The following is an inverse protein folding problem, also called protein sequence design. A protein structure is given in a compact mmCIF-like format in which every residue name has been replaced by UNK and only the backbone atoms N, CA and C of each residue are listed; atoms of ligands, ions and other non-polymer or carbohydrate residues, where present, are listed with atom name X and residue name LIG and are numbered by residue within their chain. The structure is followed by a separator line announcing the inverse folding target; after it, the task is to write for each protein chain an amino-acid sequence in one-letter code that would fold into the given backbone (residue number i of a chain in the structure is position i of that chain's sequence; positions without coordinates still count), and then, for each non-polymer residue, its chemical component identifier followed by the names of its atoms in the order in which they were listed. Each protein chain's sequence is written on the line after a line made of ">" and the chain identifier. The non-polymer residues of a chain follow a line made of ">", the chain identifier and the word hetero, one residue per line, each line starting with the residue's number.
data_IF_253427450940
#
_entry.id   IF_253427450940
#
_cell.length_a   1.000
_cell.length_b   1.000
_cell.length_c   1.000
_cell.angle_alpha   90.00
_cell.angle_beta   90.00
_cell.angle_gamma   90.00
#
_symmetry.space_group_name_H-M   'P 1'
#
loop_
_entity.id
_entity.type
_entity.pdbx_description
1 polymer ?
#
# COMPACT_ATOMS: atom_id res chain seq x y z
N UNK A 1 42.05 16.40 31.44
CA UNK A 1 40.63 16.24 30.62
C UNK A 1 40.65 16.44 29.61
N UNK A 2 40.56 15.43 28.86
CA UNK A 2 39.17 15.27 28.04
C UNK A 2 38.91 13.87 28.17
N UNK A 3 37.63 13.63 28.20
CA UNK A 3 36.74 12.51 28.31
C UNK A 3 36.71 11.79 27.20
N UNK A 4 37.35 10.41 26.80
CA UNK A 4 37.29 9.65 25.61
C UNK A 4 36.24 8.66 25.64
N UNK A 5 35.02 8.94 25.33
CA UNK A 5 33.95 7.56 25.04
C UNK A 5 34.20 6.46 24.51
N UNK A 6 34.50 5.36 25.20
CA UNK A 6 34.80 4.03 24.43
C UNK A 6 33.45 3.63 23.88
N UNK A 7 33.98 3.07 22.51
CA UNK A 7 32.63 2.57 21.93
C UNK A 7 32.49 1.32 22.52
N UNK A 8 31.66 0.75 22.94
CA UNK A 8 30.37 -0.17 23.56
C UNK A 8 30.69 -1.41 22.27
N UNK A 9 31.89 -2.00 22.57
CA UNK A 9 31.55 -3.19 21.38
C UNK A 9 30.48 -3.95 22.05
N UNK A 10 29.56 -4.27 21.05
CA UNK A 10 28.45 -5.59 21.17
C UNK A 10 29.49 -6.82 21.21
N UNK A 11 28.76 -7.76 22.48
CA UNK A 11 29.77 -9.02 21.97
C UNK A 11 28.96 -9.57 20.42
N UNK A 12 29.65 -9.95 19.83
CA UNK A 12 29.01 -10.09 18.21
C UNK A 12 29.43 -12.46 19.11
N UNK A 13 28.39 -12.64 19.88
CA UNK A 13 27.99 -14.22 19.67
C UNK A 13 26.62 -14.19 20.25
N UNK A 14 26.03 -14.23 19.15
CA UNK A 14 24.48 -14.99 18.96
C UNK A 14 24.00 -15.42 17.70
N UNK A 15 24.73 -15.91 16.65
CA UNK A 15 24.71 -16.41 15.71
C UNK A 15 25.23 -17.72 16.22
N UNK A 16 24.94 -18.59 16.95
CA UNK A 16 24.78 -19.65 16.77
C UNK A 16 24.02 -20.59 17.87
N UNK A 17 22.56 -20.87 17.07
CA UNK A 17 22.25 -21.70 18.01
C UNK A 17 20.83 -21.51 16.97
N UNK A 18 20.84 -21.59 15.88
CA UNK A 18 19.82 -21.88 14.85
C UNK A 18 19.94 -23.38 13.79
N UNK A 19 19.95 -24.27 15.53
CA UNK A 19 20.40 -25.80 15.00
C UNK A 19 18.55 -26.43 13.83
N UNK A 20 19.38 -26.01 12.71
CA UNK A 20 18.71 -27.11 11.69
C UNK A 20 16.96 -27.01 12.19
N UNK A 21 16.61 -26.03 11.48
CA UNK A 21 15.05 -25.25 11.18
C UNK A 21 15.08 -26.10 9.40
N UNK A 22 14.64 -27.19 8.99
CA UNK A 22 14.46 -27.95 7.57
C UNK A 22 13.42 -26.50 7.91
N UNK A 23 14.19 -26.85 6.27
CA UNK A 23 13.68 -25.17 5.46
C UNK A 23 11.55 -25.16 5.75
N UNK A 24 11.69 -24.07 6.61
CA UNK A 24 10.23 -24.27 6.77
C UNK A 24 9.79 -23.52 5.18
N UNK A 25 8.86 -24.45 5.00
CA UNK A 25 8.28 -24.14 3.45
C UNK A 25 7.46 -22.71 3.74
N UNK A 26 7.75 -21.93 3.23
CA UNK A 26 6.42 -20.80 2.85
C UNK A 26 6.14 -21.56 2.06
N UNK A 27 4.56 -21.15 2.86
CA UNK A 27 3.25 -21.64 2.51
C UNK A 27 2.36 -21.41 1.44
N UNK A 28 2.33 -19.91 0.82
CA UNK A 28 1.77 -19.50 -0.12
C UNK A 28 2.48 -19.44 -1.75
N UNK A 29 2.80 -20.72 -1.87
CA UNK A 29 3.46 -21.12 -3.19
C UNK A 29 2.13 -21.56 -4.84
N UNK A 30 2.54 -21.70 -5.84
CA UNK A 30 1.76 -22.00 -6.64
C UNK A 30 1.42 -23.25 -6.63
N UNK A 31 -0.04 -23.57 -6.51
CA UNK A 31 -0.70 -25.25 -6.26
C UNK A 31 -0.86 -25.38 -5.51
N UNK A 32 -0.87 -24.35 -4.05
CA UNK A 32 -2.13 -24.62 -2.72
C UNK A 32 -2.98 -24.05 -2.99
N UNK A 33 -3.97 -24.86 -2.37
CA UNK A 33 -5.39 -24.55 -2.42
C UNK A 33 -6.15 -24.88 -0.86
N UNK A 34 -6.60 -23.60 -0.92
CA UNK A 34 -6.83 -23.20 0.51
C UNK A 34 -8.56 -23.07 0.59
N UNK A 35 -9.16 -24.14 1.78
CA UNK A 35 -10.97 -23.53 1.79
C UNK A 35 -10.97 -22.40 2.77
N UNK A 36 -11.35 -21.47 2.00
CA UNK A 36 -11.80 -19.50 2.31
C UNK A 36 -13.40 -19.83 2.47
N UNK A 37 -13.78 -18.56 3.92
CA UNK A 37 -15.17 -18.75 4.01
C UNK A 37 -15.42 -17.15 4.26
N UNK A 38 -16.45 -16.70 3.83
CA UNK A 38 -16.73 -15.18 4.23
C UNK A 38 -16.20 -14.40 5.77
N UNK A 39 -15.88 -13.47 5.60
CA UNK A 39 -15.72 -12.65 6.72
C UNK A 39 -16.34 -11.65 7.04
N UNK A 40 -16.74 -11.05 8.25
CA UNK A 40 -16.56 -9.39 7.69
C UNK A 40 -15.71 -8.56 8.64
N UNK A 41 -14.46 -8.07 8.18
CA UNK A 41 -14.04 -7.47 8.90
C UNK A 41 -14.17 -6.43 10.53
N UNK A 42 -13.31 -6.45 11.32
CA UNK A 42 -13.77 -5.67 12.32
C UNK A 42 -13.23 -3.92 11.64
N UNK A 43 -13.86 -3.05 12.82
CA UNK A 43 -13.81 -1.61 12.52
C UNK A 43 -11.84 -1.15 12.02
N UNK A 44 -12.16 -0.78 11.60
CA UNK A 44 -10.12 -0.34 11.13
C UNK A 44 -9.75 0.14 12.66
N UNK A 45 -8.73 0.03 13.09
CA UNK A 45 -7.91 0.40 14.11
C UNK A 45 -6.65 0.89 14.17
N UNK A 46 -5.73 1.60 15.26
CA UNK A 46 -4.60 1.55 15.27
C UNK A 46 -4.21 3.33 15.67
N UNK A 47 -2.94 3.83 15.28
CA UNK A 47 -2.30 5.22 15.80
C UNK A 47 -2.93 6.06 14.77
N UNK A 48 -3.85 6.01 13.92
CA UNK A 48 -4.31 6.61 12.63
C UNK A 48 -5.75 7.57 13.15
N UNK A 49 -5.84 7.56 14.32
CA UNK A 49 -7.34 8.63 14.58
C UNK A 49 -8.48 7.68 15.12
N UNK A 50 -8.06 6.84 14.95
CA UNK A 50 -9.37 5.40 15.33
C UNK A 50 -9.70 5.92 17.06
N UNK A 51 -10.62 5.36 17.31
CA UNK A 51 -11.00 5.17 19.08
C UNK A 51 -10.40 4.16 19.11
N UNK A 52 -9.54 4.27 20.50
CA UNK A 52 -9.76 2.58 20.79
C UNK A 52 -10.90 2.50 21.87
N UNK A 53 -11.50 1.74 20.89
CA UNK A 53 -12.73 0.94 21.50
C UNK A 53 -12.44 -0.25 22.08
N UNK A 54 -12.97 -1.61 22.33
CA UNK A 54 -12.74 -2.90 22.74
C UNK A 54 -12.59 -3.49 21.66
N UNK A 55 -11.83 -3.40 20.44
CA UNK A 55 -11.26 -4.07 19.18
C UNK A 55 -9.71 -4.59 19.71
N UNK A 56 -9.52 -5.11 19.01
CA UNK A 56 -7.92 -5.68 18.84
C UNK A 56 -6.72 -4.58 19.74
N UNK A 57 -6.58 -4.85 21.04
CA UNK A 57 -5.48 -4.14 21.61
C UNK A 57 -3.98 -4.41 21.25
N UNK A 58 -3.19 -3.33 21.82
CA UNK A 58 -1.75 -3.47 21.20
C UNK A 58 -1.13 -3.88 23.04
N UNK A 59 -0.69 -5.19 22.77
CA UNK A 59 0.39 -5.64 23.81
C UNK A 59 1.83 -5.35 23.87
N UNK A 60 1.55 -5.44 25.47
CA UNK A 60 3.55 -4.09 25.61
C UNK A 60 4.12 -5.10 25.05
N UNK A 61 5.89 -4.44 24.89
CA UNK A 61 6.68 -5.40 24.40
C UNK A 61 7.13 -6.26 24.95
N UNK A 62 7.21 -6.22 26.18
CA UNK A 62 7.42 -6.72 27.28
C UNK A 62 7.03 -8.11 27.91
N UNK A 63 5.50 -8.22 26.78
CA UNK A 63 4.12 -9.45 27.09
C UNK A 63 4.75 -10.11 25.78
N UNK A 64 5.32 -9.34 24.81
CA UNK A 64 5.10 -10.10 23.27
C UNK A 64 6.64 -11.06 23.47
N UNK A 65 7.42 -10.05 24.36
CA UNK A 65 8.53 -10.88 24.13
C UNK A 65 9.01 -12.27 24.60
N UNK A 66 8.33 -12.36 25.99
CA UNK A 66 8.01 -13.64 26.38
C UNK A 66 7.64 -15.18 25.66
N UNK A 67 7.21 -14.81 24.40
CA UNK A 67 6.51 -16.37 23.49
C UNK A 67 7.52 -16.09 22.10
N UNK A 68 7.27 -17.08 21.38
CA UNK A 68 7.85 -17.42 20.28
C UNK A 68 7.20 -16.62 19.28
N UNK A 69 7.33 -16.19 17.94
CA UNK A 69 6.10 -15.58 17.00
C UNK A 69 5.20 -16.83 16.95
N UNK A 70 5.05 -17.48 16.46
CA UNK A 70 4.12 -18.68 16.08
C UNK A 70 3.06 -19.09 17.31
N UNK A 71 3.76 -18.83 18.81
CA UNK A 71 3.12 -19.18 20.06
C UNK A 71 2.53 -18.24 19.86
N UNK A 72 2.35 -17.05 19.88
CA UNK A 72 1.89 -16.02 19.91
C UNK A 72 0.89 -15.37 18.87
N UNK A 73 0.96 -16.35 17.81
CA UNK A 73 -0.18 -15.95 16.61
C UNK A 73 -1.18 -16.81 17.39
N UNK A 74 -1.14 -18.29 17.86
CA UNK A 74 -2.12 -19.06 18.28
C UNK A 74 -2.71 -18.24 19.49
N UNK A 75 -1.92 -17.72 20.87
CA UNK A 75 -2.09 -16.84 21.76
C UNK A 75 -3.37 -15.57 21.49
N UNK A 76 -2.76 -14.78 20.30
CA UNK A 76 -3.42 -13.94 19.90
C UNK A 76 -3.78 -13.66 18.76
N UNK A 77 -5.04 -14.76 17.94
CA UNK A 77 -5.73 -14.76 16.90
C UNK A 77 -6.33 -13.33 16.51
N UNK A 78 -6.34 -13.07 15.33
CA UNK A 78 -6.87 -11.95 14.27
C UNK A 78 -8.71 -11.74 14.95
N UNK A 79 -8.81 -10.56 15.12
CA UNK A 79 -10.14 -10.20 15.95
C UNK A 79 -11.02 -10.90 15.39
N UNK A 80 -12.28 -11.62 16.10
CA UNK A 80 -13.74 -12.36 15.05
C UNK A 80 -14.25 -10.87 15.73
N UNK A 81 -15.31 -11.28 14.61
CA UNK A 81 -16.58 -10.20 14.48
C UNK A 81 -18.02 -11.02 14.15
N UNK A 82 -18.93 -10.30 14.41
CA UNK A 82 -20.27 -11.31 14.18
C UNK A 82 -20.29 -12.06 12.45
N UNK A 83 -20.71 -13.35 12.66
CA UNK A 83 -20.73 -13.86 11.46
C UNK A 83 -21.06 -13.68 10.23
N UNK A 84 -20.65 -13.81 9.28
CA UNK A 84 -20.68 -13.09 8.04
C UNK A 84 -22.66 -13.80 7.56
N UNK A 85 -23.23 -12.91 6.79
CA UNK A 85 -24.80 -13.47 6.10
C UNK A 85 -24.42 -15.06 5.91
N UNK A 86 -23.34 -15.21 4.78
CA UNK A 86 -23.17 -16.21 4.26
C UNK A 86 -21.70 -17.30 5.40
N UNK A 87 -21.69 -16.65 6.18
CA UNK A 87 -20.09 -17.83 6.70
C UNK A 87 -20.62 -19.47 6.72
N UNK A 88 -21.49 -19.85 6.47
CA UNK A 88 -21.66 -21.22 5.93
C UNK A 88 -21.39 -21.34 4.71
N UNK A 89 -20.74 -20.64 3.61
CA UNK A 89 -20.27 -20.51 2.27
C UNK A 89 -18.87 -21.08 2.52
N UNK A 90 -18.38 -21.84 1.40
CA UNK A 90 -16.74 -22.40 1.67
C UNK A 90 -16.62 -21.67 0.41
N UNK A 91 -15.52 -21.47 -0.69
CA UNK A 91 -14.77 -21.21 -1.63
C UNK A 91 -13.57 -22.09 -1.67
N UNK A 92 -13.21 -22.37 -2.73
CA UNK A 92 -11.86 -23.10 -3.04
C UNK A 92 -10.86 -22.08 -3.92
N UNK A 93 -9.86 -21.54 -2.80
CA UNK A 93 -8.91 -20.50 -3.47
C UNK A 93 -7.46 -21.02 -3.93
N UNK A 94 -7.12 -21.30 -5.26
CA UNK A 94 -6.43 -21.57 -5.87
C UNK A 94 -5.12 -20.90 -6.28
N UNK A 95 -3.88 -20.70 -5.41
CA UNK A 95 -2.72 -19.89 -5.56
C UNK A 95 -2.28 -20.59 -7.27
N UNK A 96 -2.27 -19.52 -8.40
CA UNK A 96 -1.41 -20.11 -9.57
C UNK A 96 -0.08 -19.38 -9.69
N UNK A 97 0.14 -18.15 -9.03
CA UNK A 97 1.37 -17.50 -8.92
C UNK A 97 1.79 -16.41 -7.82
N UNK A 98 2.92 -16.99 -7.38
CA UNK A 98 3.06 -15.74 -6.32
C UNK A 98 4.00 -14.70 -6.22
N UNK A 99 2.96 -13.69 -6.23
CA UNK A 99 3.59 -12.16 -6.15
C UNK A 99 4.52 -11.49 -5.73
N UNK A 100 4.17 -11.76 -4.45
CA UNK A 100 4.79 -10.95 -3.29
C UNK A 100 4.62 -11.62 -2.41
N UNK A 101 5.78 -12.67 -2.08
CA UNK A 101 5.63 -13.31 -0.99
C UNK A 101 7.19 -13.98 -0.12
N UNK A 102 7.27 -13.11 0.87
CA UNK A 102 8.32 -13.23 1.62
C UNK A 102 8.32 -13.00 3.67
N UNK A 103 9.00 -14.05 3.98
CA UNK A 103 9.00 -14.15 5.62
C UNK A 103 9.52 -12.74 5.86
N UNK A 104 8.73 -12.26 6.70
CA UNK A 104 9.15 -10.67 7.30
C UNK A 104 8.72 -9.47 6.49
N UNK A 105 7.75 -9.93 5.18
CA UNK A 105 7.19 -8.82 3.89
C UNK A 105 5.74 -8.10 4.70
N UNK A 106 5.20 -8.58 5.63
CA UNK A 106 3.79 -7.93 5.93
C UNK A 106 2.93 -8.82 5.44
N UNK A 107 1.76 -8.23 4.79
CA UNK A 107 0.80 -9.06 4.01
C UNK A 107 1.58 -9.58 2.88
N UNK A 108 1.17 -11.08 1.99
CA UNK A 108 1.15 -11.91 1.38
C UNK A 108 0.45 -11.62 0.07
N UNK A 109 0.95 -11.64 -1.48
CA UNK A 109 0.27 -11.45 -2.25
C UNK A 109 0.45 -12.53 -3.27
N UNK A 110 -0.66 -12.70 -3.65
CA UNK A 110 -0.71 -13.84 -5.01
C UNK A 110 -1.96 -13.75 -5.86
N UNK A 111 -1.85 -14.62 -6.92
CA UNK A 111 -2.75 -14.73 -8.14
C UNK A 111 -3.50 -15.87 -7.88
N UNK A 112 -4.50 -16.12 -7.79
CA UNK A 112 -5.71 -16.63 -7.90
C UNK A 112 -6.73 -17.17 -8.11
N UNK A 113 -7.23 -18.58 -8.38
CA UNK A 113 -8.76 -18.24 -8.95
C UNK A 113 -9.52 -19.33 -7.70
N UNK A 114 -10.60 -18.89 -7.98
CA UNK A 114 -11.89 -19.13 -7.22
C UNK A 114 -12.79 -20.78 -7.58
N UNK A 115 -12.84 -21.24 -6.59
CA UNK A 115 -13.43 -22.75 -7.78
C UNK A 115 -13.46 -22.84 -8.88
N UNK A 116 -14.44 -23.48 -9.70
CA UNK A 116 -14.24 -23.61 -10.95
C UNK A 116 -13.95 -22.44 -11.82
N UNK A 117 -13.90 -20.77 -11.16
CA UNK A 117 -13.83 -20.10 -12.17
C UNK A 117 -12.38 -19.93 -12.73
N UNK A 118 -12.76 -19.60 -14.06
CA UNK A 118 -11.13 -19.05 -14.79
C UNK A 118 -10.99 -17.86 -14.77
N UNK A 119 -11.52 -17.01 -13.93
CA UNK A 119 -11.19 -15.96 -13.91
C UNK A 119 -9.89 -15.64 -12.52
N UNK A 120 -9.16 -14.74 -12.98
CA UNK A 120 -7.67 -14.48 -12.04
C UNK A 120 -8.38 -13.24 -11.20
N UNK A 121 -7.95 -13.66 -9.91
CA UNK A 121 -7.76 -12.66 -8.61
C UNK A 121 -6.57 -12.60 -8.16
N UNK A 122 -6.64 -11.44 -7.39
CA UNK A 122 -5.51 -11.33 -6.15
C UNK A 122 -5.86 -11.31 -5.00
N UNK A 123 -5.10 -12.29 -4.28
CA UNK A 123 -5.56 -12.63 -2.82
C UNK A 123 -4.24 -11.93 -2.00
N UNK A 124 -4.65 -10.47 -1.28
CA UNK A 124 -3.88 -10.48 -0.22
C UNK A 124 -4.35 -10.84 1.00
N UNK A 125 -2.73 -11.81 1.73
CA UNK A 125 -3.24 -12.61 2.94
C UNK A 125 -2.43 -11.97 4.22
N UNK A 126 -3.22 -11.31 5.34
CA UNK A 126 -2.36 -11.02 6.21
C UNK A 126 -1.95 -12.19 7.58
N UNK A 127 -1.30 -12.82 7.43
CA UNK A 127 -0.63 -13.99 8.27
C UNK A 127 0.58 -13.49 8.93
N UNK A 128 0.11 -13.31 10.50
CA UNK A 128 0.97 -12.79 11.06
C UNK A 128 1.99 -13.16 11.56
N UNK A 129 2.15 -14.56 11.18
CA UNK A 129 3.59 -15.32 10.94
C UNK A 129 4.59 -14.97 9.97
N UNK A 130 4.02 -14.33 9.16
CA UNK A 130 5.46 -13.41 7.97
C UNK A 130 5.14 -12.54 8.31
N UNK A 131 4.47 -11.58 9.18
CA UNK A 131 4.97 -10.09 9.57
C UNK A 131 6.71 -9.73 9.96
N UNK A 132 6.74 -8.49 9.59
CA UNK A 132 8.46 -8.41 9.95
C UNK A 132 8.37 -8.26 11.54
N UNK A 133 9.56 -8.56 12.19
CA UNK A 133 10.19 -8.69 13.62
C UNK A 133 11.10 -7.38 13.58
N UNK A 134 11.29 -6.72 14.09
CA UNK A 134 12.72 -5.81 14.08
C UNK A 134 13.25 -5.99 15.76
N UNK A 135 12.13 -6.80 16.58
CA UNK A 135 12.03 -6.30 18.11
C UNK A 135 11.05 -7.45 18.41
N UNK A 136 10.90 -7.55 20.06
CA UNK A 136 9.40 -7.78 20.38
C UNK A 136 8.26 -6.96 20.20
N UNK A 137 7.69 -7.30 18.44
CA UNK A 137 6.45 -6.79 18.10
C UNK A 137 5.38 -7.57 17.94
N UNK A 138 3.66 -6.72 18.31
CA UNK A 138 2.75 -7.65 18.10
C UNK A 138 2.60 -7.99 16.85
N UNK A 139 2.65 -8.90 16.49
CA UNK A 139 2.52 -9.13 14.71
C UNK A 139 1.34 -9.70 14.10
N UNK A 140 0.79 -10.06 15.65
CA UNK A 140 -1.39 -10.05 15.16
C UNK A 140 -1.66 -9.16 15.82
N UNK A 141 -1.43 -8.40 16.46
CA UNK A 141 -1.77 -6.71 16.11
C UNK A 141 -1.38 -5.79 14.72
N UNK A 142 -0.69 -6.21 14.31
CA UNK A 142 0.08 -5.33 12.94
C UNK A 142 -1.02 -6.07 11.60
N UNK A 143 -1.04 -7.47 11.91
CA UNK A 143 -1.56 -7.89 10.65
C UNK A 143 -3.02 -7.72 10.57
N UNK A 144 -3.26 -7.66 11.89
CA UNK A 144 -5.38 -7.20 11.86
C UNK A 144 -5.28 -5.76 11.78
N UNK A 145 -4.62 -5.39 11.95
CA UNK A 145 -4.67 -3.48 11.73
C UNK A 145 -4.48 -3.09 10.31
N UNK A 146 -3.20 -3.79 9.75
CA UNK A 146 -3.29 -3.98 7.98
C UNK A 146 -4.93 -4.34 7.13
N UNK A 147 -5.05 -5.74 7.58
CA UNK A 147 -6.12 -5.80 7.43
C UNK A 147 -7.71 -5.17 7.32
N UNK A 148 -7.75 -4.67 8.69
CA UNK A 148 -8.98 -4.06 8.74
C UNK A 148 -8.83 -2.90 8.13
N UNK A 149 -7.93 -1.58 7.85
CA UNK A 149 -7.55 -0.49 7.28
C UNK A 149 -8.00 -0.90 5.61
N UNK A 150 -7.43 -2.14 5.41
CA UNK A 150 -7.25 -1.97 3.79
C UNK A 150 -8.63 -2.72 3.41
N UNK A 151 -9.81 -3.33 4.10
CA UNK A 151 -10.75 -3.63 4.39
C UNK A 151 -11.64 -2.52 4.38
N UNK A 152 -11.75 -1.95 5.48
CA UNK A 152 -12.93 -0.84 5.51
C UNK A 152 -12.55 0.32 4.27
N UNK A 153 -11.47 0.75 3.85
CA UNK A 153 -11.04 1.25 2.51
C UNK A 153 -12.01 0.62 1.22
N UNK A 154 -11.85 -0.42 1.03
CA UNK A 154 -12.05 -1.65 -0.29
C UNK A 154 -14.02 -0.75 0.21
N UNK A 155 -14.43 -1.64 1.40
CA UNK A 155 -15.71 -1.28 1.58
C UNK A 155 -16.43 0.01 1.32
N UNK A 156 -16.00 1.17 1.78
CA UNK A 156 -16.14 2.33 1.66
C UNK A 156 -16.08 2.92 -0.17
N UNK A 157 -15.03 2.39 -0.80
CA UNK A 157 -15.41 2.66 -1.97
C UNK A 157 -16.26 1.81 -2.82
N UNK A 158 -16.67 0.71 -2.53
CA UNK A 158 -17.76 -0.40 -2.95
C UNK A 158 -18.95 0.06 -2.85
N UNK A 159 -19.68 0.57 -1.41
CA UNK A 159 -20.55 1.34 -1.02
C UNK A 159 -20.70 2.39 -1.69
N UNK A 160 -19.55 3.57 -2.17
CA UNK A 160 -19.42 4.82 -3.04
C UNK A 160 -20.06 3.98 -4.47
N UNK A 161 -19.78 3.04 -4.84
CA UNK A 161 -19.67 2.75 -6.35
C UNK A 161 -18.86 2.71 -7.29
N UNK A 162 -17.63 3.02 -6.78
CA UNK A 162 -16.58 3.42 -7.47
C UNK A 162 -15.45 2.71 -7.26
N UNK A 163 -15.97 1.37 -6.85
CA UNK A 163 -14.72 0.27 -6.77
C UNK A 163 -14.20 0.00 -8.30
N UNK A 164 -13.18 -0.54 -8.58
CA UNK A 164 -12.77 -0.46 -9.99
C UNK A 164 -12.31 0.66 -10.73
N UNK A 165 -13.17 1.86 -10.18
CA UNK A 165 -12.81 3.29 -11.21
C UNK A 165 -11.19 3.55 -11.03
N UNK A 166 -10.82 4.22 -9.72
CA UNK A 166 -9.82 4.83 -9.23
C UNK A 166 -9.06 3.25 -8.25
N UNK A 167 -9.10 2.31 -8.08
CA UNK A 167 -8.74 1.19 -7.24
C UNK A 167 -9.17 -0.16 -7.89
N UNK A 168 -8.69 -1.42 -7.55
CA UNK A 168 -8.84 -2.74 -7.68
C UNK A 168 -10.86 -2.96 -7.54
N UNK A 169 -11.00 -3.42 -8.28
CA UNK A 169 -12.83 -3.79 -7.72
C UNK A 169 -12.38 -4.59 -6.55
N UNK A 170 -13.06 -4.67 -5.40
CA UNK A 170 -13.35 -5.69 -4.40
C UNK A 170 -14.23 -6.81 -4.36
N UNK A 171 -13.60 -7.91 -3.97
CA UNK A 171 -14.12 -9.13 -4.31
C UNK A 171 -14.75 -10.27 -2.54
N UNK A 172 -14.33 -9.03 -1.45
CA UNK A 172 -15.19 -9.00 -0.26
C UNK A 172 -13.35 -9.72 0.93
N UNK A 173 -14.04 -10.05 2.14
CA UNK A 173 -13.10 -10.10 3.07
C UNK A 173 -13.59 -11.77 3.15
N UNK A 174 -12.30 -12.44 3.72
CA UNK A 174 -12.20 -13.74 3.90
C UNK A 174 -11.18 -14.00 4.98
N UNK A 175 -11.71 -15.38 5.11
CA UNK A 175 -10.67 -16.16 6.23
C UNK A 175 -10.76 -18.01 6.43
N UNK A 176 -9.29 -17.96 6.65
CA UNK A 176 -8.66 -19.44 6.60
C UNK A 176 -8.04 -19.99 7.53
N UNK A 177 -8.07 -20.92 7.48
CA UNK A 177 -7.22 -21.51 8.67
C UNK A 177 -6.04 -22.63 8.14
N UNK A 178 -4.79 -22.21 8.83
CA UNK A 178 -3.83 -23.02 7.99
C UNK A 178 -2.94 -23.51 9.25
N UNK A 179 -1.75 -24.62 9.16
CA UNK A 179 -1.28 -25.30 10.35
C UNK A 179 -0.03 -24.63 10.47
N UNK A 180 0.01 -24.87 11.41
CA UNK A 180 1.60 -23.97 11.84
C UNK A 180 2.63 -24.88 11.07
N UNK A 181 3.85 -24.00 10.88
CA UNK A 181 4.98 -24.95 10.32
C UNK A 181 5.26 -26.18 11.65
N UNK A 182 5.44 -27.21 11.23
CA UNK A 182 5.44 -28.76 12.05
C UNK A 182 4.82 -28.73 12.80
N UNK A 183 3.91 -28.22 13.24
CA UNK A 183 2.72 -28.72 14.16
C UNK A 183 1.31 -29.08 13.50
N UNK A 184 0.39 -29.63 14.13
CA UNK A 184 -0.83 -29.71 13.21
C UNK A 184 -2.02 -28.58 14.17
N UNK A 185 -1.44 -27.81 14.76
CA UNK A 185 -2.23 -26.81 15.74
C UNK A 185 -2.59 -26.05 14.38
N UNK A 186 -4.03 -25.26 14.12
CA UNK A 186 -4.11 -24.34 13.04
C UNK A 186 -4.99 -22.81 13.71
N UNK A 187 -4.27 -21.75 12.49
CA UNK A 187 -4.13 -20.92 12.98
C UNK A 187 -4.90 -20.38 12.10
N UNK A 188 -6.22 -19.22 12.01
CA UNK A 188 -6.79 -18.29 11.75
C UNK A 188 -6.12 -17.26 10.66
N UNK A 189 -6.57 -16.84 9.69
CA UNK A 189 -5.81 -16.17 8.95
C UNK A 189 -6.71 -15.11 7.61
N UNK A 190 -6.61 -13.91 7.89
CA UNK A 190 -7.64 -13.32 7.18
C UNK A 190 -6.82 -12.85 5.51
N UNK A 191 -7.71 -12.55 4.62
CA UNK A 191 -7.55 -12.23 3.60
C UNK A 191 -8.42 -11.04 2.77
N UNK A 192 -8.02 -10.25 1.94
CA UNK A 192 -8.93 -9.88 1.25
C UNK A 192 -9.02 -10.27 -0.07
N UNK A 193 -9.97 -9.81 -1.04
CA UNK A 193 -9.90 -10.62 -2.42
C UNK A 193 -10.03 -9.53 -3.53
N UNK A 194 -9.26 -8.92 -4.77
CA UNK A 194 -9.40 -7.93 -5.61
C UNK A 194 -9.23 -8.46 -6.60
N UNK A 195 -9.46 -7.77 -7.71
CA UNK A 195 -9.35 -7.87 -9.19
C UNK A 195 -7.92 -7.65 -9.35
N UNK A 196 -7.53 -9.18 -10.09
CA UNK A 196 -6.50 -9.33 -11.10
C UNK A 196 -6.22 -7.85 -12.09
N UNK A 197 -4.87 -7.03 -11.74
CA UNK A 197 -4.64 -5.83 -13.06
C UNK A 197 -3.41 -6.85 -13.68
N UNK A 198 -3.47 -7.29 -14.36
CA UNK A 198 -2.77 -7.04 -15.56
C UNK A 198 -1.71 -5.95 -16.31
N UNK A 199 -0.63 -5.54 -15.22
CA UNK A 199 -0.48 -4.29 -15.32
C UNK A 199 0.95 -4.32 -14.69
N UNK A 200 1.74 -3.17 -14.69
CA UNK A 200 3.19 -2.75 -13.81
C UNK A 200 2.84 -1.89 -13.17
N UNK A 201 3.46 -1.77 -11.65
CA UNK A 201 3.53 -0.23 -10.92
C UNK A 201 4.96 0.40 -11.23
N UNK A 202 4.42 1.61 -11.21
CA UNK A 202 5.67 2.61 -11.49
C UNK A 202 6.94 2.49 -10.79
N UNK A 203 6.97 1.44 -9.51
CA UNK A 203 8.19 1.32 -8.86
C UNK A 203 9.24 0.06 -9.52
N UNK A 204 8.28 -0.58 -10.20
CA UNK A 204 8.80 -1.64 -10.97
C UNK A 204 9.53 -1.26 -12.26
N UNK A 205 8.75 -0.96 -12.66
CA UNK A 205 9.01 0.23 -14.20
C UNK A 205 10.39 1.28 -13.97
N UNK A 206 10.46 1.73 -13.03
CA UNK A 206 11.57 2.76 -12.31
C UNK A 206 12.93 2.00 -12.29
N UNK A 207 12.77 0.69 -11.52
CA UNK A 207 13.80 -0.23 -11.17
C UNK A 207 14.46 -0.41 -12.20
N UNK A 208 13.68 -1.08 -13.54
CA UNK A 208 14.27 -1.53 -14.63
C UNK A 208 15.16 -0.94 -15.26
N UNK A 209 14.20 0.35 -15.66
CA UNK A 209 14.62 1.59 -16.52
C UNK A 209 16.34 2.11 -15.62
N UNK A 210 16.48 2.02 -14.09
CA UNK A 210 17.18 2.78 -13.15
C UNK A 210 18.80 1.59 -13.65
N UNK A 211 18.03 -0.11 -13.57
CA UNK A 211 19.26 -0.95 -14.39
C UNK A 211 19.24 -1.34 -15.55
N UNK A 212 18.78 -1.32 -16.38
CA UNK A 212 18.43 -1.66 -17.61
C UNK A 212 19.34 -0.47 -19.13
N UNK A 213 18.11 0.86 -18.35
CA UNK A 213 18.36 2.19 -19.47
C UNK A 213 19.35 3.20 -18.88
N UNK A 214 20.24 2.87 -18.13
CA UNK A 214 21.40 3.93 -17.75
C UNK A 214 20.12 4.43 -16.71
N UNK A 215 19.25 4.22 -16.26
CA UNK A 215 18.72 5.44 -15.36
C UNK A 215 18.18 6.53 -16.16
N UNK A 216 17.33 6.08 -17.47
CA UNK A 216 16.76 6.99 -18.50
C UNK A 216 15.20 6.30 -18.56
N UNK A 217 14.52 7.24 -18.39
CA UNK A 217 12.87 6.55 -17.94
C UNK A 217 12.66 5.78 -19.87
N UNK A 218 12.13 4.77 -20.23
CA UNK A 218 11.51 4.21 -21.24
C UNK A 218 10.35 4.96 -21.29
N UNK A 219 9.22 5.40 -20.49
CA UNK A 219 8.16 6.20 -20.58
C UNK A 219 8.46 7.54 -21.00
N UNK A 220 8.07 8.39 -21.77
CA UNK A 220 8.32 9.80 -22.79
C UNK A 220 8.04 10.57 -21.48
N UNK A 221 8.60 12.01 -21.17
CA UNK A 221 8.45 12.64 -20.23
C UNK A 221 6.95 13.21 -19.81
N UNK A 222 6.25 13.89 -21.36
CA UNK A 222 4.66 14.09 -21.43
C UNK A 222 3.77 12.97 -20.63
N UNK A 223 4.11 11.42 -21.66
CA UNK A 223 3.40 10.31 -20.77
C UNK A 223 3.49 10.36 -19.30
N UNK A 224 4.52 10.43 -18.66
CA UNK A 224 5.30 10.47 -17.12
C UNK A 224 4.64 11.56 -16.48
N UNK A 225 4.21 12.78 -16.81
CA UNK A 225 3.22 13.48 -16.51
C UNK A 225 1.91 13.22 -16.08
N UNK A 226 1.07 12.55 -17.49
CA UNK A 226 -0.35 12.38 -17.35
C UNK A 226 -0.40 11.44 -16.61
N UNK A 227 0.53 10.00 -16.77
CA UNK A 227 0.21 8.67 -15.14
C UNK A 227 0.30 9.44 -13.89
N UNK A 228 1.42 10.39 -13.84
CA UNK A 228 1.09 11.03 -12.35
C UNK A 228 -0.25 12.11 -12.17
N UNK A 229 -0.72 12.55 -13.27
CA UNK A 229 -1.97 13.27 -13.03
C UNK A 229 -3.08 12.44 -12.48
N UNK A 230 -2.98 11.37 -13.90
CA UNK A 230 -4.01 10.64 -13.26
C UNK A 230 -4.02 9.66 -11.86
N UNK A 231 -2.93 8.96 -11.38
CA UNK A 231 -2.94 9.06 -10.12
C UNK A 231 -3.31 9.86 -8.61
N UNK A 232 -3.42 11.57 -9.40
CA UNK A 232 -2.87 12.59 -8.43
C UNK A 232 -4.72 12.34 -8.48
N UNK A 233 -5.55 12.64 -9.14
CA UNK A 233 -6.55 12.80 -9.73
C UNK A 233 -7.63 11.36 -9.01
N UNK A 234 -6.73 10.25 -9.09
CA UNK A 234 -7.74 9.11 -8.16
C UNK A 234 -7.21 9.31 -6.59
N UNK A 235 -6.01 9.45 -6.12
CA UNK A 235 -5.87 10.05 -4.80
C UNK A 235 -6.95 10.71 -4.38
N UNK A 236 -7.17 12.20 -5.11
CA UNK A 236 -8.18 12.74 -4.88
C UNK A 236 -9.68 12.37 -4.82
N UNK A 237 -10.05 11.79 -6.14
CA UNK A 237 -11.12 11.39 -5.75
C UNK A 237 -11.64 9.81 -4.87
N UNK A 238 -10.57 8.89 -4.07
CA UNK A 238 -10.53 8.18 -3.27
C UNK A 238 -10.75 9.15 -1.54
N UNK A 239 -10.06 9.94 -1.69
CA UNK A 239 -10.09 11.19 -0.34
C UNK A 239 -11.62 11.69 -0.55
N UNK A 240 -12.37 11.78 -1.58
CA UNK A 240 -13.68 12.48 -1.69
C UNK A 240 -14.49 11.37 -1.23
N UNK A 241 -14.39 10.44 -1.30
CA UNK A 241 -15.30 8.93 -0.62
C UNK A 241 -15.17 8.56 0.58
N UNK A 242 -14.18 9.77 1.36
CA UNK A 242 -13.88 9.70 2.78
C UNK A 242 -12.75 8.36 2.97
N UNK A 243 -11.99 8.10 2.05
CA UNK A 243 -10.85 7.22 2.41
C UNK A 243 -9.41 8.17 1.85
N UNK A 244 -8.62 8.33 2.86
CA UNK A 244 -7.52 8.76 2.87
C UNK A 244 -6.11 7.90 3.06
N UNK A 245 -5.53 7.73 1.83
CA UNK A 245 -4.61 6.33 1.89
C UNK A 245 -3.46 6.43 2.05
N UNK A 246 -2.70 7.70 2.94
CA UNK A 246 -1.44 7.91 3.05
C UNK A 246 -0.20 6.91 3.12
N UNK A 247 -0.25 6.65 1.96
CA UNK A 247 0.84 6.02 1.08
C UNK A 247 0.75 6.35 -0.28
N UNK A 248 0.89 7.24 -0.93
CA UNK A 248 0.46 7.74 -1.98
C UNK A 248 2.30 7.83 -2.60
N UNK A 249 2.53 6.71 -3.10
CA UNK A 249 4.07 6.38 -4.06
C UNK A 249 3.91 5.85 -5.24
N UNK A 250 5.10 6.07 -5.91
CA UNK A 250 4.70 5.18 -7.25
C UNK A 250 4.62 3.40 -7.43
N UNK A 251 5.52 2.99 -5.98
CA UNK A 251 5.27 1.62 -5.58
C UNK A 251 3.45 0.93 -5.78
N UNK A 252 2.66 1.93 -5.27
CA UNK A 252 1.52 2.06 -4.90
C UNK A 252 0.15 2.46 -6.42
N UNK A 253 0.91 2.71 -7.28
CA UNK A 253 0.29 2.89 -8.26
C UNK A 253 0.60 1.71 -9.59
N UNK A 254 -0.59 1.46 -10.10
CA UNK A 254 -0.53 0.43 -10.94
C UNK A 254 -1.30 1.13 -12.40
N UNK A 255 0.06 0.66 -13.62
CA UNK A 255 -0.61 0.81 -15.09
C UNK A 255 -1.32 -0.37 -15.55
N UNK A 256 -2.19 -0.10 -15.93
CA UNK A 256 -3.28 -1.06 -16.84
C UNK A 256 -3.34 -0.51 -18.49
N UNK A 257 -2.89 -1.31 -19.33
CA UNK A 257 -2.93 -1.07 -20.76
C UNK A 257 -3.99 -2.40 -21.00
N UNK A 258 -5.30 -1.48 -21.48
CA UNK A 258 -7.17 -2.18 -21.78
C UNK A 258 -6.42 -1.89 -23.50
N UNK A 259 -6.58 -2.42 -24.33
CA UNK A 259 -7.10 -2.70 -25.41
C UNK A 259 -8.50 -3.17 -25.55
N UNK A 260 -9.44 -2.04 -25.45
CA UNK A 260 -10.70 -1.99 -25.40
C UNK A 260 -10.89 -0.92 -26.78
N UNK A 261 -11.86 -1.44 -28.23
CA UNK A 261 -12.20 -1.17 -29.09
C UNK A 261 -11.14 -0.41 -30.14
N UNK A 262 -10.26 -1.34 -30.15
CA UNK A 262 -8.81 -1.12 -30.71
C UNK A 262 -8.01 0.02 -30.54
N UNK A 263 -8.11 0.94 -29.43
CA UNK A 263 -7.48 1.55 -28.76
C UNK A 263 -6.92 1.74 -27.48
N UNK A 264 -5.86 1.78 -27.28
CA UNK A 264 -4.68 1.41 -26.04
C UNK A 264 -5.59 1.99 -24.85
N UNK A 265 -6.30 1.97 -23.94
CA UNK A 265 -6.51 3.02 -22.57
C UNK A 265 -5.85 2.53 -21.85
N UNK A 266 -5.59 3.47 -21.05
CA UNK A 266 -4.38 3.52 -19.70
C UNK A 266 -5.07 4.13 -18.77
N UNK A 267 -5.37 2.71 -17.51
CA UNK A 267 -6.14 2.77 -16.51
C UNK A 267 -4.65 2.84 -15.32
N UNK A 268 -5.04 3.87 -14.68
CA UNK A 268 -3.95 4.05 -13.75
C UNK A 268 -4.79 3.78 -12.15
N UNK A 269 -4.44 2.90 -11.59
CA UNK A 269 -5.31 2.45 -10.78
C UNK A 269 -4.08 2.73 -9.05
N UNK A 270 -5.03 2.87 -8.17
CA UNK A 270 -4.27 3.05 -6.84
C UNK A 270 -4.57 1.70 -5.75
N UNK A 271 -3.52 1.40 -5.36
CA UNK A 271 -3.39 -0.10 -4.55
C UNK A 271 -2.70 0.06 -3.41
N UNK A 272 -2.85 -1.02 -2.49
CA UNK A 272 -2.36 -0.80 -0.94
C UNK A 272 -2.96 0.03 -0.30
N UNK A 273 -4.23 0.13 0.48
CA UNK A 273 -4.50 0.48 1.68
C UNK A 273 -4.67 0.02 2.67
N UNK A 274 -3.33 -0.88 2.90
CA UNK A 274 -3.47 -1.07 4.74
C UNK A 274 -3.02 0.44 5.78
N UNK A 275 -2.37 0.99 5.28
CA UNK A 275 -2.37 2.59 5.56
C UNK A 275 -3.04 3.19 6.00
N UNK A 276 -4.40 2.91 5.15
CA UNK A 276 -5.33 3.99 4.96
C UNK A 276 -6.34 4.83 5.95
N UNK A 277 -6.79 5.72 5.99
CA UNK A 277 -7.38 6.47 7.33
C UNK A 277 -9.20 6.75 6.09
N UNK A 278 -10.33 5.70 7.21
CA UNK A 278 -11.42 6.07 7.07
C UNK A 278 -11.86 6.95 7.13
N UNK A 279 -12.47 8.37 7.50
CA UNK A 279 -12.62 9.16 7.99
C UNK A 279 -14.55 9.09 8.21
N UNK A 280 -14.88 8.87 7.26
CA UNK A 280 -16.22 8.68 7.38
C UNK A 280 -17.23 7.63 8.15
N UNK A 281 -15.97 6.38 8.82
CA UNK A 281 -16.32 5.39 9.92
C UNK A 281 -16.74 6.38 11.51
N UNK A 282 -17.51 5.39 12.36
CA UNK A 282 -17.63 6.21 13.60
C UNK A 282 -17.09 5.97 14.18
N UNK A 283 -16.23 5.07 14.29
CA UNK A 283 -14.55 5.20 15.68
C UNK A 283 -13.88 5.79 14.52
N UNK A 284 -13.79 7.05 13.86
CA UNK A 284 -13.00 7.87 13.40
C UNK A 284 -13.02 9.09 14.38
N UNK A 285 -11.96 9.53 15.15
CA UNK A 285 -12.24 10.39 16.36
C UNK A 285 -12.56 11.79 15.70
N UNK A 286 -11.97 11.92 14.31
CA UNK A 286 -11.52 13.71 14.07
C UNK A 286 -12.89 13.61 13.11
N UNK A 287 -13.29 12.72 12.86
CA UNK A 287 -15.09 12.67 11.67
C UNK A 287 -15.46 14.34 11.75
N UNK A 288 -15.77 15.10 13.04
CA UNK A 288 -16.46 15.83 12.32
C UNK A 288 -15.78 17.35 12.02
N UNK A 289 -14.52 17.03 12.03
CA UNK A 289 -13.16 17.53 10.82
C UNK A 289 -13.34 17.70 9.59
N UNK A 290 -13.79 16.58 8.74
CA UNK A 290 -14.17 16.01 7.76
C UNK A 290 -15.97 16.60 6.93
N UNK A 291 -15.82 17.26 6.59
CA UNK A 291 -16.84 17.81 5.69
C UNK A 291 -17.19 17.55 4.85
N UNK A 292 -17.96 16.56 3.66
CA UNK A 292 -18.26 16.23 3.18
C UNK A 292 -18.70 17.85 1.90
N UNK A 293 -17.31 17.79 1.09
CA UNK A 293 -17.96 18.72 -0.45
C UNK A 293 -18.81 17.95 -1.04
N UNK A 294 -19.32 19.10 -2.02
CA UNK A 294 -19.70 18.53 -3.13
C UNK A 294 -19.50 17.93 -4.96
N UNK A 295 -17.85 18.59 -4.60
CA UNK A 295 -16.80 17.70 -5.31
C UNK A 295 -15.63 17.53 -4.69
N UNK A 296 -14.77 16.66 -5.72
CA UNK A 296 -13.53 16.53 -5.13
C UNK A 296 -12.46 17.84 -5.48
N UNK A 297 -11.71 17.54 -4.31
CA UNK A 297 -10.72 18.94 -4.27
C UNK A 297 -9.47 19.29 -5.51
N UNK A 298 -9.26 19.91 -6.23
CA UNK A 298 -8.57 19.97 -7.23
C UNK A 298 -7.21 19.70 -7.23
N UNK A 299 -6.73 18.49 -7.91
CA UNK A 299 -5.29 18.02 -7.44
C UNK A 299 -4.50 19.15 -7.01
N UNK A 300 -4.53 20.13 -8.04
CA UNK A 300 -3.28 21.24 -7.59
C UNK A 300 -3.32 21.62 -6.39
N UNK A 301 -4.07 21.92 -5.82
CA UNK A 301 -4.05 21.90 -4.44
C UNK A 301 -3.68 21.33 -3.30
N UNK A 302 -3.48 20.12 -3.34
CA UNK A 302 -2.79 18.95 -2.88
C UNK A 302 -1.41 19.27 -3.27
N UNK A 303 -1.21 19.66 -4.18
CA UNK A 303 0.37 19.05 -4.52
C UNK A 303 1.32 20.31 -4.97
N UNK A 304 0.53 21.52 -4.73
CA UNK A 304 1.51 23.04 -4.93
C UNK A 304 2.49 22.71 -3.66
N UNK A 305 3.90 23.84 -4.45
CA UNK A 305 4.64 23.68 -3.84
C UNK A 305 5.95 23.26 -3.81
N UNK A 306 5.67 21.94 -5.72
CA UNK A 306 6.81 21.23 -5.59
C UNK A 306 6.50 19.85 -6.11
N UNK A 307 7.28 18.69 -7.00
CA UNK A 307 6.93 17.53 -7.00
C UNK A 307 6.81 16.76 -5.72
N UNK A 308 5.90 16.18 -5.64
CA UNK A 308 6.37 15.15 -4.24
C UNK A 308 7.89 14.47 -4.20
N UNK A 309 8.04 14.26 -3.16
CA UNK A 309 9.45 13.64 -3.07
C UNK A 309 9.32 12.09 -3.49
N UNK A 310 8.32 11.38 -3.33
CA UNK A 310 8.47 10.04 -3.92
C UNK A 310 8.16 9.76 -5.66
N UNK A 311 7.68 10.80 -5.90
CA UNK A 311 7.60 10.92 -7.15
C UNK A 311 8.63 12.00 -8.07
N UNK A 312 9.68 11.94 -6.86
CA UNK A 312 10.90 12.94 -7.93
C UNK A 312 11.97 12.12 -8.82
N UNK A 313 11.78 11.08 -9.21
CA UNK A 313 12.36 9.98 -9.93
C UNK A 313 11.55 9.79 -10.78
N UNK A 314 10.44 9.91 -11.02
CA UNK A 314 9.31 9.69 -11.45
C UNK A 314 9.03 10.99 -12.98
N UNK A 315 8.74 12.17 -12.09
CA UNK A 315 8.75 13.42 -12.86
C UNK A 315 9.77 14.06 -13.72
N UNK A 316 9.68 14.29 -14.92
CA UNK A 316 10.71 15.10 -15.81
C UNK A 316 11.49 16.32 -15.02
N UNK A 317 12.35 16.57 -15.84
CA UNK A 317 12.89 17.85 -15.22
C UNK A 317 12.14 18.94 -16.57
N UNK A 318 11.96 19.91 -16.32
CA UNK A 318 12.06 20.77 -15.22
C UNK A 318 11.17 20.51 -13.83
N UNK A 319 10.35 19.84 -14.14
CA UNK A 319 9.02 19.68 -13.45
C UNK A 319 9.39 19.29 -12.40
N UNK A 320 10.17 18.29 -11.60
CA UNK A 320 10.77 17.59 -10.43
C UNK A 320 11.74 18.32 -9.73
N UNK A 321 12.87 19.43 -10.40
CA UNK A 321 13.76 20.53 -10.02
C UNK A 321 13.03 21.58 -9.81
N UNK A 322 12.52 22.41 -10.48
CA UNK A 322 11.40 23.50 -10.51
C UNK A 322 10.02 23.59 -9.51
N UNK A 323 10.37 24.55 -8.70
CA UNK A 323 8.66 24.25 -8.35
C UNK A 323 7.71 25.44 -8.88
N UNK A 324 8.14 26.41 -9.44
CA UNK A 324 7.35 27.25 -10.51
C UNK A 324 6.90 26.55 -12.00
N UNK A 325 7.75 25.91 -12.07
CA UNK A 325 7.37 25.01 -13.49
C UNK A 325 6.41 24.31 -12.93
N UNK A 326 6.24 23.18 -11.62
CA UNK A 326 5.96 22.23 -11.51
C UNK A 326 4.34 22.78 -11.06
N UNK A 327 4.52 24.13 -10.63
CA UNK A 327 3.07 24.22 -10.64
C UNK A 327 2.00 24.82 -11.70
N UNK A 328 3.43 26.03 -13.05
CA UNK A 328 2.72 26.26 -14.02
C UNK A 328 2.00 25.21 -14.86
N UNK A 329 2.90 23.70 -14.71
CA UNK A 329 1.91 22.44 -15.19
C UNK A 329 0.67 22.13 -13.73
N UNK A 330 0.56 22.38 -13.18
CA UNK A 330 -0.65 22.04 -12.06
C UNK A 330 -2.24 22.76 -12.74
N UNK A 331 -1.60 24.27 -13.34
CA UNK A 331 -2.55 25.19 -13.25
C UNK A 331 -3.13 24.88 -14.80
N UNK A 332 -2.03 24.66 -15.71
CA UNK A 332 -2.36 24.29 -17.38
C UNK A 332 -3.05 22.72 -17.33
N UNK A 333 -3.02 21.75 -16.45
CA UNK A 333 -3.80 20.26 -16.02
C UNK A 333 -5.10 21.11 -15.68
N UNK A 334 -5.06 21.67 -14.00
CA UNK A 334 -6.36 21.86 -13.88
C UNK A 334 -6.64 23.05 -13.58
N UNK A 335 -7.01 23.90 -14.33
CA UNK A 335 -7.58 25.57 -14.38
C UNK A 335 -8.63 25.90 -13.69
N UNK A 336 -8.01 26.75 -13.49
CA UNK A 336 -9.38 28.23 -12.65
C UNK A 336 -10.58 28.72 -13.60
N UNK A 337 -11.50 28.73 -13.58
CA UNK A 337 -12.41 27.61 -12.84
C UNK A 337 -12.86 26.65 -13.74
N UNK A 338 -12.68 25.10 -12.57
CA UNK A 338 -12.94 23.85 -13.25
C UNK A 338 -14.01 23.54 -13.16
N UNK A 339 -14.71 22.66 -13.85
CA UNK A 339 -16.32 22.62 -13.65
C UNK A 339 -16.28 21.08 -12.98
N UNK A 340 -15.17 20.37 -12.88
CA UNK A 340 -15.08 18.74 -12.20
C UNK A 340 -14.55 18.71 -10.70
N UNK A 341 -13.64 19.82 -10.37
CA UNK A 341 -13.25 20.32 -9.08
C UNK A 341 -13.57 20.96 -8.01
N UNK A 342 -13.57 20.99 -6.66
CA UNK A 342 -13.71 21.88 -5.49
C UNK A 342 -12.72 22.88 -5.59
N UNK A 343 -12.32 24.01 -6.09
CA UNK A 343 -11.46 24.80 -5.82
C UNK A 343 -11.29 25.46 -4.26
N UNK A 344 -10.04 25.48 -3.76
CA UNK A 344 -10.13 26.13 -1.98
C UNK A 344 -9.54 27.33 -2.37
N UNK A 345 -9.64 28.30 -1.48
CA UNK A 345 -9.20 29.01 -1.17
C UNK A 345 -6.90 28.74 -0.83
N UNK A 346 -6.25 29.63 -1.92
CA UNK A 346 -4.84 28.96 -1.45
C UNK A 346 -3.99 29.28 0.19
N UNK A 347 -4.84 29.03 1.10
CA UNK A 347 -4.53 29.35 2.65
C UNK A 347 -3.42 28.85 3.36
N UNK A 348 -2.65 27.71 2.72
CA UNK A 348 -1.79 27.06 3.46
C UNK A 348 -0.15 28.11 3.49
N UNK A 349 0.39 28.54 4.48
CA UNK A 349 1.75 28.91 4.40
C UNK A 349 2.63 28.57 3.01
N UNK A 350 3.02 27.11 2.79
CA UNK A 350 3.55 27.33 1.74
C UNK A 350 3.10 27.61 0.48
N UNK A 351 1.72 27.84 -0.20
CA UNK A 351 0.63 28.01 -1.02
C UNK A 351 1.30 29.50 -1.02
N UNK A 352 1.19 30.55 -0.08
CA UNK A 352 1.47 31.78 -0.14
C UNK A 352 3.03 32.50 -0.23
N UNK A 353 3.54 31.65 -0.19
CA UNK A 353 5.20 32.10 -0.88
C UNK A 353 5.48 31.69 -2.45
N UNK A 354 4.84 30.84 -3.24
CA UNK A 354 4.67 30.50 -4.18
C UNK A 354 3.57 30.56 -5.51
N UNK A 355 2.53 31.12 -4.93
CA UNK A 355 1.35 31.59 -5.84
C UNK A 355 1.68 32.51 -6.76
N UNK A 356 2.87 33.43 -6.87
CA UNK A 356 3.21 34.35 -7.59
C UNK A 356 4.29 33.73 -8.86
N UNK A 357 4.59 32.54 -8.35
CA UNK A 357 5.86 31.98 -9.16
C UNK A 357 5.19 30.85 -10.22
N UNK A 358 4.84 30.75 -10.94
CA UNK A 358 4.68 30.08 -12.49
C UNK A 358 5.40 30.22 -13.38
N UNK A 359 5.65 29.28 -13.63
CA UNK A 359 6.65 29.42 -14.99
C UNK A 359 5.68 27.97 -16.21
N UNK A 360 6.53 28.35 -17.20
CA UNK A 360 5.72 27.29 -18.00
C UNK A 360 7.24 27.04 -19.03
N UNK A 361 6.79 25.83 -19.21
CA UNK A 361 7.71 24.87 -19.62
C UNK A 361 7.68 23.01 -19.95
N UNK A 362 7.84 22.76 -21.34
CA UNK A 362 7.97 21.71 -21.88
C UNK A 362 8.81 20.81 -20.80
N UNK A 363 8.18 19.52 -20.94
CA UNK A 363 9.00 18.28 -19.78
C UNK A 363 10.21 18.12 -21.20
N UNK A 364 11.09 17.66 -20.45
CA UNK A 364 12.31 17.52 -21.38
C UNK A 364 12.77 16.21 -21.47
N UNK A 365 13.32 15.32 -22.34
CA UNK A 365 13.97 13.60 -21.67
C UNK A 365 15.04 14.14 -20.57
N UNK A 366 15.00 12.77 -19.78
CA UNK A 366 15.59 13.15 -18.47
C UNK A 366 17.24 13.19 -19.47
N UNK A 367 18.54 14.05 -19.39
CA UNK A 367 20.07 14.44 -19.96
C UNK A 367 20.68 13.57 -18.79
N UNK A 368 20.33 13.61 -17.62
CA UNK A 368 21.40 12.96 -16.63
C UNK A 368 20.80 11.16 -16.10
N UNK A 369 21.62 10.51 -15.48
CA UNK A 369 21.23 9.71 -14.63
C UNK A 369 20.12 9.78 -13.37
N UNK A 370 18.58 9.74 -13.67
CA UNK A 370 18.07 10.22 -12.39
C UNK A 370 17.84 9.30 -11.32
N UNK A 371 18.69 8.45 -11.86
CA UNK A 371 18.27 7.24 -10.50
C UNK A 371 19.75 7.51 -9.49
N UNK A 372 19.85 7.86 -8.86
CA UNK A 372 20.70 8.07 -7.23
C UNK A 372 19.77 6.96 -6.30
N UNK A 373 21.18 6.75 -5.63
CA UNK A 373 20.72 5.53 -4.68
C UNK A 373 19.74 5.93 -3.31
N UNK A 374 18.70 6.50 -3.50
CA UNK A 374 18.21 6.87 -2.27
C UNK A 374 17.17 6.26 -1.98
N UNK A 375 17.24 5.32 -2.32
CA UNK A 375 16.08 3.88 -1.80
C UNK A 375 16.20 2.58 -1.71
N UNK A 376 17.55 2.11 -2.04
CA UNK A 376 18.43 1.06 -1.82
C UNK A 376 19.04 1.09 -0.14
N UNK A 377 18.70 2.11 0.38
CA UNK A 377 18.68 1.79 2.23
C UNK A 377 17.34 1.29 2.85
N UNK A 378 16.72 1.62 2.48
CA UNK A 378 15.08 0.84 2.78
C UNK A 378 14.84 -0.27 1.90
N UNK A 379 15.38 -1.04 1.12
CA UNK A 379 14.67 -2.43 0.76
C UNK A 379 16.05 -2.97 0.91
N UNK A 380 17.36 -2.99 0.44
CA UNK A 380 18.22 -3.92 0.30
C UNK A 380 19.14 -3.97 1.98
N UNK A 381 18.55 -5.13 1.86
CA UNK A 381 19.49 -5.54 2.95
C UNK A 381 20.99 -5.85 2.86
N UNK A 382 22.24 -5.41 3.79
CA UNK A 382 23.24 -5.51 3.18
C UNK A 382 23.90 -7.07 2.47
N UNK A 383 24.89 -7.20 1.65
CA UNK A 383 25.03 -8.19 0.52
C UNK A 383 25.66 -9.09 1.76
N UNK A 384 25.37 -10.39 2.16
CA UNK A 384 25.42 -11.48 2.84
C UNK A 384 27.00 -11.52 1.99
N UNK A 385 28.11 -11.64 2.79
CA UNK A 385 29.66 -11.83 2.54
C UNK A 385 29.71 -13.16 2.26
N UNK A 386 30.00 -14.13 1.52
CA UNK A 386 30.25 -15.39 1.04
C UNK A 386 30.53 -16.50 2.02
#
# INVERSE_FOLDING_TARGET
>A
MPNSVAPWVYPLHLSVLLPALRRIDFPYHEGLTLTIRPHVPPPPFGLSGYTRGEGRKLAPEEEVAKFLKSEWCLRNPPAETHPHPDAAETQTLKIIQAIACKNGRGAQIVRCHLGDDDRSYVAKIYDPLYYPVAGPADVAYLADQDYSREAAAFEDLMAAGVDGQFTPKYYGSWTFHIPLPGTSELRPVRLVLLEWLDGVDLWSIMERDGRVNRGLHTIPPKERLEIFARAAEADMNVKFHGVLHRDFAPRNVMIVVSATDGSPTLRVVLIDFNRSICVNRPNYQNRQFYVQESLPVSPRYRWWGGCPNEFSQWVPDPHRSDAAVFNGWLVTRWPDPSSGYLLLPLDRRRQTYTVGLIEHASPVPDTKHVFAQVYRRHYELPPMSE
#
